data_IF_661836378133
#
_entry.id   IF_661836378133
#
_cell.length_a   1.000
_cell.length_b   1.000
_cell.length_c   1.000
_cell.angle_alpha   90.00
_cell.angle_beta   90.00
_cell.angle_gamma   90.00
#
_symmetry.space_group_name_H-M   'P 1'
#
loop_
_entity.id
_entity.type
_entity.pdbx_description
1 polymer ?
#
# COMPACT_ATOMS: atom_id res chain seq x y z
N UNK A 1 -29.68 -22.25 -22.06
CA UNK A 1 -28.44 -21.91 -21.79
C UNK A 1 -28.87 -20.50 -20.96
N UNK A 2 -28.75 -20.33 -19.44
CA UNK A 2 -28.61 -19.20 -19.19
C UNK A 2 -26.94 -18.01 -19.46
N UNK A 3 -27.45 -16.95 -20.40
CA UNK A 3 -26.26 -16.43 -20.41
C UNK A 3 -26.53 -15.08 -19.34
N UNK A 4 -25.54 -15.37 -18.67
CA UNK A 4 -25.68 -14.35 -16.56
C UNK A 4 -24.50 -13.06 -18.08
N UNK A 5 -25.31 -12.26 -17.97
CA UNK A 5 -24.97 -10.94 -18.45
C UNK A 5 -24.04 -10.21 -17.56
N UNK A 6 -22.51 -10.37 -17.91
CA UNK A 6 -21.53 -9.79 -17.02
C UNK A 6 -21.71 -8.40 -17.01
N UNK A 7 -21.13 -7.72 -16.48
CA UNK A 7 -21.06 -6.16 -16.68
C UNK A 7 -19.65 -5.64 -17.20
N UNK A 8 -19.25 -6.20 -17.92
CA UNK A 8 -17.43 -5.83 -18.26
C UNK A 8 -17.50 -4.31 -18.87
N UNK A 9 -18.31 -3.85 -18.80
CA UNK A 9 -18.73 -2.25 -19.56
C UNK A 9 -18.75 -1.47 -18.54
N UNK A 10 -19.30 -1.89 -17.27
CA UNK A 10 -19.03 -1.24 -15.90
C UNK A 10 -17.91 -1.68 -15.11
N UNK A 11 -17.14 -2.24 -15.52
CA UNK A 11 -15.75 -3.19 -15.02
C UNK A 11 -14.82 -2.02 -15.94
N UNK A 12 -14.80 -1.79 -16.99
CA UNK A 12 -13.96 -0.78 -17.39
C UNK A 12 -13.93 0.29 -17.67
N UNK A 13 -15.46 0.77 -17.27
CA UNK A 13 -15.54 2.39 -16.70
C UNK A 13 -14.71 2.71 -15.53
N UNK A 14 -15.22 1.42 -14.85
CA UNK A 14 -14.36 1.70 -13.36
C UNK A 14 -12.98 1.53 -13.48
N UNK A 15 -12.37 0.67 -14.24
CA UNK A 15 -10.96 0.69 -14.46
C UNK A 15 -10.13 2.07 -14.85
N UNK A 16 -10.59 2.18 -16.09
CA UNK A 16 -10.51 4.28 -16.23
C UNK A 16 -10.24 5.12 -15.40
N UNK A 17 -10.98 5.14 -14.38
CA UNK A 17 -10.83 5.99 -13.41
C UNK A 17 -10.54 5.50 -11.91
N UNK A 18 -9.54 4.25 -11.56
CA UNK A 18 -8.52 3.79 -10.77
C UNK A 18 -7.16 3.80 -11.45
N UNK A 19 -6.13 4.68 -10.69
CA UNK A 19 -4.68 4.15 -11.03
C UNK A 19 -4.13 3.18 -10.11
N UNK A 20 -4.62 3.06 -9.01
CA UNK A 20 -3.93 1.42 -7.99
C UNK A 20 -5.25 0.81 -7.69
N UNK A 21 -4.48 -0.58 -7.90
CA UNK A 21 -5.92 -1.33 -7.66
C UNK A 21 -5.01 -2.71 -6.61
N UNK A 22 -5.80 -3.09 -5.42
CA UNK A 22 -5.13 -4.39 -5.34
C UNK A 22 -5.96 -5.68 -5.59
N UNK A 23 -5.25 -6.51 -5.41
CA UNK A 23 -6.07 -7.96 -6.08
C UNK A 23 -5.83 -8.85 -4.64
N UNK A 24 -6.93 -9.08 -4.54
CA UNK A 24 -6.89 -10.02 -3.10
C UNK A 24 -7.28 -11.50 -3.28
N UNK A 25 -6.59 -12.27 -2.64
CA UNK A 25 -6.52 -14.10 -2.90
C UNK A 25 -7.22 -14.43 -1.64
N UNK A 26 -7.92 -15.13 -1.61
CA UNK A 26 -8.10 -16.32 -0.42
C UNK A 26 -6.89 -16.56 0.12
N UNK A 27 -6.94 -17.00 1.65
CA UNK A 27 -6.01 -17.31 2.19
C UNK A 27 -5.25 -18.85 2.00
N UNK A 28 -6.04 -19.73 1.56
CA UNK A 28 -5.65 -20.83 0.86
C UNK A 28 -6.00 -20.79 -1.09
N UNK A 29 -5.18 -19.90 -1.72
CA UNK A 29 -5.52 -19.99 -2.73
C UNK A 29 -4.87 -21.46 -3.43
N UNK A 30 -5.49 -21.48 -4.80
CA UNK A 30 -5.14 -22.78 -5.65
C UNK A 30 -4.42 -21.96 -6.92
N UNK A 31 -3.65 -23.03 -7.18
CA UNK A 31 -2.86 -22.22 -8.57
C UNK A 31 -3.16 -21.76 -9.33
N UNK A 32 -4.24 -22.20 -10.14
CA UNK A 32 -5.08 -21.34 -11.31
C UNK A 32 -5.59 -20.07 -10.57
N UNK A 33 -6.32 -19.49 -9.36
CA UNK A 33 -6.39 -18.35 -8.94
C UNK A 33 -5.39 -17.29 -8.51
N UNK A 34 -3.77 -18.14 -8.02
CA UNK A 34 -2.49 -17.66 -8.31
C UNK A 34 -2.24 -16.93 -8.71
N UNK A 35 -2.35 -18.06 -10.18
CA UNK A 35 -1.55 -17.42 -11.95
C UNK A 35 -2.55 -16.33 -12.10
N UNK A 36 -4.25 -16.93 -12.09
CA UNK A 36 -4.87 -15.98 -12.64
C UNK A 36 -4.75 -14.77 -11.81
N UNK A 37 -4.44 -13.86 -10.48
CA UNK A 37 -4.12 -12.96 -9.95
C UNK A 37 -2.79 -11.96 -10.77
N UNK A 38 -1.84 -12.86 -10.96
CA UNK A 38 -0.65 -12.84 -11.44
C UNK A 38 -0.78 -12.17 -12.43
N UNK A 39 -1.44 -12.87 -13.71
CA UNK A 39 -1.45 -12.33 -14.90
C UNK A 39 -2.57 -11.07 -15.10
N UNK A 40 -3.29 -11.16 -14.23
CA UNK A 40 -4.02 -9.51 -13.97
C UNK A 40 -3.29 -8.42 -13.98
N UNK A 41 -2.26 -8.93 -12.51
CA UNK A 41 -1.50 -8.16 -12.16
C UNK A 41 -0.63 -7.67 -12.77
N UNK A 42 -0.05 -8.19 -13.76
CA UNK A 42 0.93 -7.86 -14.88
C UNK A 42 -0.07 -7.17 -15.99
N UNK A 43 -1.04 -7.77 -16.42
CA UNK A 43 -1.93 -6.52 -17.53
C UNK A 43 -2.77 -5.49 -16.86
N UNK A 44 -2.65 -5.07 -16.00
CA UNK A 44 -3.07 -3.91 -15.50
C UNK A 44 -1.80 -3.15 -15.43
N UNK A 45 -0.45 -3.71 -14.85
CA UNK A 45 0.65 -3.08 -14.53
C UNK A 45 1.22 -2.38 -16.70
N UNK A 46 1.18 -3.71 -17.11
CA UNK A 46 1.23 -3.34 -18.47
C UNK A 46 0.33 -1.98 -19.12
N UNK A 47 -0.80 -1.71 -18.42
CA UNK A 47 -1.82 -0.53 -19.10
C UNK A 47 -1.26 0.50 -17.93
N UNK A 48 -0.82 0.89 -17.20
CA UNK A 48 0.03 1.44 -16.94
C UNK A 48 -0.96 2.17 -15.27
N UNK A 49 -1.60 1.35 -15.24
CA UNK A 49 -1.81 1.18 -13.31
C UNK A 49 -1.17 0.45 -12.26
N UNK A 50 -1.42 0.59 -11.47
CA UNK A 50 -0.21 0.00 -10.06
C UNK A 50 -0.96 -0.76 -9.08
N UNK A 51 -0.50 -1.75 -8.94
CA UNK A 51 -1.15 -3.32 -8.85
C UNK A 51 -0.12 -4.02 -7.79
N UNK A 52 -1.19 -4.49 -6.56
CA UNK A 52 -0.68 -5.27 -5.93
C UNK A 52 -1.29 -6.64 -5.21
N UNK A 53 -0.61 -7.45 -5.58
CA UNK A 53 -1.33 -8.74 -5.33
C UNK A 53 -1.10 -9.17 -4.29
N UNK A 54 -2.29 -9.22 -3.09
CA UNK A 54 -2.16 -9.50 -1.73
C UNK A 54 -2.66 -11.05 -1.13
N UNK A 55 -2.00 -12.00 -0.54
CA UNK A 55 -2.57 -13.21 -0.09
C UNK A 55 -2.36 -13.01 1.81
N UNK A 56 -2.96 -13.18 2.70
CA UNK A 56 -2.76 -13.44 3.84
C UNK A 56 -1.29 -14.78 4.63
N UNK A 57 -1.03 -15.74 3.97
CA UNK A 57 -0.11 -15.94 3.71
C UNK A 57 0.85 -16.00 3.17
N UNK A 58 2.60 -16.55 3.23
CA UNK A 58 3.23 -16.64 2.10
C UNK A 58 2.76 -17.51 1.33
N UNK A 59 3.29 -17.70 -0.38
CA UNK A 59 3.01 -18.47 -0.88
C UNK A 59 3.93 -18.71 -1.84
N UNK A 60 5.66 -18.25 -1.58
CA UNK A 60 6.52 -18.44 -2.40
C UNK A 60 6.97 -19.90 -3.03
N UNK A 61 7.12 -20.63 -1.60
CA UNK A 61 7.23 -21.71 -2.29
C UNK A 61 6.69 -22.67 -2.71
N UNK A 62 4.89 -22.74 -2.44
CA UNK A 62 3.83 -23.62 -2.84
C UNK A 62 3.37 -23.28 -4.14
N UNK A 63 3.64 -21.75 -4.62
CA UNK A 63 3.67 -21.89 -6.18
C UNK A 63 4.75 -21.11 -6.93
N UNK A 64 6.32 -21.86 -6.42
CA UNK A 64 7.84 -21.06 -7.07
C UNK A 64 7.10 -21.03 -8.90
N UNK A 65 6.65 -21.91 -9.40
CA UNK A 65 6.29 -22.23 -10.82
C UNK A 65 5.13 -21.22 -11.53
N UNK A 66 4.41 -20.44 -10.95
CA UNK A 66 4.08 -19.06 -11.40
C UNK A 66 5.16 -18.06 -11.18
N UNK A 67 5.13 -17.42 -12.33
CA UNK A 67 5.76 -16.24 -13.11
C UNK A 67 5.08 -15.21 -11.86
N UNK A 68 6.05 -14.24 -11.12
CA UNK A 68 5.53 -13.25 -10.40
C UNK A 68 5.02 -13.64 -9.06
N UNK A 69 5.19 -14.65 -8.60
CA UNK A 69 4.93 -15.15 -7.14
C UNK A 69 5.24 -14.12 -6.51
N UNK A 70 6.65 -13.73 -6.41
CA UNK A 70 7.59 -12.96 -5.50
C UNK A 70 7.10 -12.05 -4.92
N UNK A 71 5.98 -10.97 -5.78
CA UNK A 71 5.39 -9.85 -6.29
C UNK A 71 4.21 -10.15 -5.14
N UNK A 72 3.31 -10.79 -4.99
CA UNK A 72 2.73 -11.14 -4.24
C UNK A 72 2.84 -10.97 -2.67
N UNK A 73 2.11 -10.07 -1.93
CA UNK A 73 2.76 -9.43 -0.38
C UNK A 73 1.72 -9.91 0.40
N UNK A 74 2.03 -10.74 2.01
CA UNK A 74 1.07 -10.12 3.09
C UNK A 74 1.01 -8.87 3.97
N UNK A 75 1.46 -7.95 3.29
CA UNK A 75 1.14 -6.51 3.85
C UNK A 75 0.93 -5.76 2.67
N UNK A 76 0.30 -4.80 3.40
CA UNK A 76 -0.60 -3.82 2.89
C UNK A 76 0.45 -2.38 3.01
N UNK A 77 1.91 -2.47 2.05
CA UNK A 77 2.50 -1.53 2.88
C UNK A 77 1.88 0.24 2.30
N UNK A 78 1.56 1.18 3.46
CA UNK A 78 1.30 2.53 2.81
C UNK A 78 2.45 3.14 2.07
N UNK A 79 2.19 4.31 1.25
CA UNK A 79 3.25 5.27 0.93
C UNK A 79 4.00 6.14 2.32
N UNK A 80 2.99 6.73 3.04
CA UNK A 80 3.72 7.54 3.67
C UNK A 80 4.39 7.45 5.07
N UNK A 81 5.61 8.03 5.58
CA UNK A 81 6.24 7.42 6.73
C UNK A 81 5.65 9.18 7.47
N UNK A 82 5.78 8.30 8.84
CA UNK A 82 4.89 9.34 9.80
C UNK A 82 5.99 9.30 10.86
N UNK A 83 6.38 10.55 10.87
CA UNK A 83 7.33 10.44 12.17
C UNK A 83 6.41 11.46 13.38
N UNK A 84 6.08 11.19 14.61
CA UNK A 84 5.02 11.41 15.37
C UNK A 84 6.34 11.59 16.88
N UNK A 85 6.08 12.88 17.83
CA UNK A 85 6.79 13.84 18.50
C UNK A 85 5.68 13.74 19.52
N UNK A 86 6.12 13.00 20.84
CA UNK A 86 5.16 13.41 21.59
C UNK A 86 5.41 14.28 22.83
N UNK A 87 5.31 15.72 22.17
CA UNK A 87 5.78 16.99 22.61
C UNK A 87 4.54 18.17 22.67
N UNK A 88 3.79 18.30 23.57
CA UNK A 88 2.86 19.46 23.59
C UNK A 88 3.08 20.48 22.27
N UNK A 89 2.40 20.43 21.74
CA UNK A 89 2.03 21.02 20.33
C UNK A 89 2.19 22.54 21.04
N UNK A 90 1.71 23.28 22.15
CA UNK A 90 1.23 24.47 22.76
C UNK A 90 2.45 24.93 23.46
N UNK A 91 3.62 24.51 23.27
CA UNK A 91 5.13 24.31 23.82
C UNK A 91 5.97 24.41 22.29
N UNK A 92 5.25 24.13 21.38
CA UNK A 92 6.42 24.29 19.91
C UNK A 92 6.17 26.35 19.58
N UNK A 93 7.43 26.86 19.48
CA UNK A 93 7.58 28.07 18.78
C UNK A 93 7.52 28.07 17.55
N UNK A 94 8.17 26.76 16.28
CA UNK A 94 7.98 27.18 15.13
C UNK A 94 8.52 25.61 14.56
N UNK A 95 7.92 25.45 13.54
CA UNK A 95 8.54 23.96 12.62
C UNK A 95 8.85 24.28 11.15
N UNK A 96 9.81 24.12 11.05
CA UNK A 96 10.90 24.14 9.59
C UNK A 96 10.99 23.15 9.27
N UNK A 97 10.84 23.44 7.70
CA UNK A 97 12.25 22.22 6.82
C UNK A 97 12.72 22.47 5.90
N UNK A 98 13.82 21.94 6.13
CA UNK A 98 14.98 22.31 5.38
C UNK A 98 15.42 21.62 4.09
N UNK A 99 15.19 21.73 2.92
CA UNK A 99 15.59 20.49 1.57
C UNK A 99 16.79 20.53 0.69
N UNK A 100 17.90 21.52 1.02
CA UNK A 100 18.84 22.79 0.80
C UNK A 100 20.20 22.15 0.23
N UNK A 101 20.57 21.25 1.97
CA UNK A 101 21.75 20.09 1.89
C UNK A 101 21.65 19.28 2.01
N UNK A 102 22.31 18.63 1.06
CA UNK A 102 23.03 16.86 0.79
C UNK A 102 21.76 16.67 0.22
N UNK A 103 20.72 16.77 -0.87
CA UNK A 103 19.47 15.98 -0.59
C UNK A 103 18.35 15.18 -0.02
N UNK A 104 18.89 15.71 1.58
CA UNK A 104 18.18 15.32 2.74
C UNK A 104 16.71 16.31 3.04
N UNK A 105 15.63 15.68 3.14
CA UNK A 105 14.80 16.37 4.30
C UNK A 105 15.34 16.21 5.83
N UNK A 106 15.17 17.71 6.20
CA UNK A 106 15.20 18.07 7.76
C UNK A 106 14.00 18.42 8.03
N UNK A 107 13.37 18.04 9.18
CA UNK A 107 12.34 18.78 10.37
C UNK A 107 12.72 19.81 11.44
N UNK A 108 12.91 20.81 11.66
CA UNK A 108 13.17 21.60 12.51
C UNK A 108 12.78 22.16 13.33
N UNK A 109 12.48 22.05 14.22
CA UNK A 109 11.71 22.11 15.68
C UNK A 109 11.83 23.02 16.61
N UNK A 110 11.32 23.93 16.70
CA UNK A 110 12.24 24.87 17.84
C UNK A 110 10.87 24.66 19.38
N UNK A 111 11.52 24.42 20.35
CA UNK A 111 10.71 24.34 21.26
C UNK A 111 10.76 26.32 21.50
N UNK A 112 9.49 26.41 22.74
CA UNK A 112 9.47 27.93 22.78
C UNK A 112 10.69 28.02 24.03
N UNK A 113 11.24 29.14 24.05
CA UNK A 113 12.35 29.57 25.46
C UNK A 113 12.10 28.79 26.65
N UNK A 114 10.88 28.85 27.15
CA UNK A 114 10.35 28.72 28.43
C UNK A 114 10.24 26.70 29.03
N UNK A 115 9.87 26.71 27.63
CA UNK A 115 9.58 25.06 27.54
C UNK A 115 11.03 24.17 27.72
N UNK A 116 10.77 22.54 28.15
CA UNK A 116 11.91 21.69 28.00
C UNK A 116 12.13 21.28 27.04
N UNK A 117 13.49 20.99 26.34
CA UNK A 117 14.08 20.59 24.70
C UNK A 117 13.43 19.70 24.58
N UNK A 118 13.50 19.15 23.28
CA UNK A 118 12.49 18.20 22.72
C UNK A 118 13.95 16.69 22.67
N UNK A 119 13.54 15.93 23.42
CA UNK A 119 14.58 14.57 23.44
C UNK A 119 14.14 13.70 22.50
N UNK A 120 15.69 12.57 21.97
CA UNK A 120 15.17 11.65 20.99
C UNK A 120 14.01 10.79 21.23
N UNK A 121 14.04 10.06 22.76
CA UNK A 121 13.36 9.19 23.14
C UNK A 121 11.15 9.60 22.86
N UNK A 122 11.48 10.65 22.59
CA UNK A 122 9.78 11.57 22.25
C UNK A 122 9.53 11.31 21.03
N UNK A 123 10.81 10.78 19.81
CA UNK A 123 10.28 10.82 18.75
C UNK A 123 10.26 8.97 18.01
N UNK A 124 8.97 9.06 17.65
CA UNK A 124 8.62 7.95 17.13
C UNK A 124 8.06 7.56 15.50
N UNK A 125 8.87 6.41 15.20
CA UNK A 125 8.96 6.14 13.38
C UNK A 125 7.29 5.33 12.96
N UNK A 126 6.82 5.45 12.19
CA UNK A 126 6.12 4.68 11.66
C UNK A 126 5.82 4.64 10.29
N UNK A 127 5.47 3.89 9.79
CA UNK A 127 5.27 3.51 8.40
C UNK A 127 3.82 3.82 8.03
N UNK A 128 2.58 4.40 7.68
CA UNK A 128 1.34 4.51 7.61
C UNK A 128 1.07 3.25 6.88
N UNK A 129 -0.16 2.47 7.67
CA UNK A 129 -0.67 1.58 7.31
C UNK A 129 -1.51 1.78 5.97
N UNK A 130 -1.19 0.97 5.19
CA UNK A 130 -1.51 1.08 3.59
C UNK A 130 -3.32 0.77 3.45
N UNK A 131 -3.74 1.56 2.94
CA UNK A 131 -5.36 1.45 3.01
C UNK A 131 -5.72 0.95 1.28
N UNK A 132 -6.67 -0.02 1.44
CA UNK A 132 -7.68 -0.49 0.02
C UNK A 132 -8.56 0.37 -0.06
N UNK A 133 -8.17 0.83 -1.56
CA UNK A 133 -9.67 2.07 -1.66
C UNK A 133 -10.15 1.33 -2.87
N UNK A 134 -9.13 0.25 -3.49
CA UNK A 134 -9.50 0.09 -4.71
C UNK A 134 -9.42 -1.47 -5.23
N UNK A 135 -9.97 -2.84 -4.99
CA UNK A 135 -9.77 -3.69 -4.72
C UNK A 135 -10.96 -4.54 -6.12
N UNK A 136 -9.85 -5.79 -5.64
CA UNK A 136 -10.42 -7.46 -6.91
C UNK A 136 -10.15 -8.19 -6.49
N UNK A 137 -11.33 -8.91 -5.69
CA UNK A 137 -11.44 -10.59 -5.17
C UNK A 137 -11.27 -11.19 -5.78
N UNK A 138 -10.69 -12.09 -6.16
CA UNK A 138 -9.86 -13.41 -7.19
C UNK A 138 -10.61 -14.31 -6.03
N UNK A 139 -11.20 -15.45 -6.75
CA UNK A 139 -11.34 -16.60 -6.18
C UNK A 139 -11.92 -17.22 -4.75
N UNK A 140 -12.68 -16.08 -4.21
CA UNK A 140 -13.69 -15.98 -2.97
C UNK A 140 -14.68 -16.76 -3.19
N UNK A 141 -15.22 -17.70 -2.36
CA UNK A 141 -16.75 -17.97 -2.96
C UNK A 141 -17.55 -17.35 -2.25
N UNK A 142 -18.60 -17.23 -3.22
CA UNK A 142 -19.87 -15.95 -2.74
C UNK A 142 -20.97 -16.82 -1.72
#
# INVERSE_FOLDING_TARGET
MNKKSYPLSDLNAWLGQVDEIKILLPEKPRLDQVAAASALSDSLNKSGKKTQVLCSRSLTVEFSQVFGIDQISNRIEGRSFVINIDYPLRNIEKINWNDQEQERVSLVIEPKTTAPPIEEKLVTFQKSNGQVRNAIALGFSS
#
